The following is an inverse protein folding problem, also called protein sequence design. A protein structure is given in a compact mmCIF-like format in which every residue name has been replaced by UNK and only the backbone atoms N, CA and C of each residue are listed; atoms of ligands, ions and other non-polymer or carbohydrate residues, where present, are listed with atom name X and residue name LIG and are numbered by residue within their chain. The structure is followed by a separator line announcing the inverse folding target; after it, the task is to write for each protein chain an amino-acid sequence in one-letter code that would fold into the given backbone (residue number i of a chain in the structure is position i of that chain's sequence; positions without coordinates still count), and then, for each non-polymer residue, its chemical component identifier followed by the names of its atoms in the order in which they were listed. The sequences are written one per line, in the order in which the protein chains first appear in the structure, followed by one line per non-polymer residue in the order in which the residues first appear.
data_IF_101561429388
#
_entry.id   IF_101561429388
#
_cell.length_a   1.000
_cell.length_b   1.000
_cell.length_c   1.000
_cell.angle_alpha   90.00
_cell.angle_beta   90.00
_cell.angle_gamma   90.00
#
_symmetry.space_group_name_H-M   'P 1'
#
loop_
_entity.id
_entity.type
_entity.pdbx_description
1 polymer ?
#
# COMPACT_ATOMS: atom_id res chain seq x y z
N UNK A 1 -6.58 -18.38 -0.36
CA UNK A 1 -7.93 -18.01 0.51
C UNK A 1 -7.83 -16.83 0.40
N UNK A 2 -9.32 -16.09 -0.13
CA UNK A 2 -9.79 -14.54 0.02
C UNK A 2 -8.79 -13.96 1.06
N UNK A 3 -8.69 -12.81 0.54
CA UNK A 3 -7.27 -11.36 1.39
C UNK A 3 -9.18 -11.48 2.36
N UNK A 4 -8.40 -11.24 3.40
CA UNK A 4 -9.22 -10.83 4.94
C UNK A 4 -9.59 -9.19 4.47
N UNK A 5 -10.62 -8.59 4.80
CA UNK A 5 -10.37 -7.08 5.17
C UNK A 5 -10.08 -7.06 6.56
N UNK A 6 -9.02 -5.64 6.27
CA UNK A 6 -8.72 -5.16 7.60
C UNK A 6 -9.36 -3.49 7.97
N UNK A 7 -10.28 -3.76 8.56
CA UNK A 7 -11.21 -2.53 9.22
C UNK A 7 -10.14 -1.55 9.54
N UNK A 8 -10.50 0.08 9.42
CA UNK A 8 -9.15 1.17 9.73
C UNK A 8 -10.07 1.65 11.44
N UNK A 9 -8.67 1.78 12.13
CA UNK A 9 -9.27 2.21 13.26
C UNK A 9 -7.96 2.92 13.66
N UNK A 10 -8.64 4.71 13.93
CA UNK A 10 -7.73 5.54 13.89
C UNK A 10 -6.45 5.72 15.26
N UNK A 11 -6.73 4.41 16.10
CA UNK A 11 -6.01 4.52 17.84
C UNK A 11 -5.05 3.83 17.87
N UNK A 12 -5.06 2.65 16.15
CA UNK A 12 -4.10 1.69 15.83
C UNK A 12 -3.00 2.93 15.42
N UNK A 13 -1.66 2.98 15.69
CA UNK A 13 -0.26 3.57 15.13
C UNK A 13 -0.02 2.66 13.41
N UNK A 14 -0.39 1.61 13.50
CA UNK A 14 -0.27 1.11 12.57
C UNK A 14 -0.63 0.92 11.63
N UNK A 15 -2.05 1.23 11.51
CA UNK A 15 -3.47 1.37 10.65
C UNK A 15 -2.89 2.65 10.70
N UNK A 16 -2.59 3.87 11.14
CA UNK A 16 -2.27 5.24 10.62
C UNK A 16 -1.24 4.83 9.70
N UNK A 17 -0.17 4.00 9.86
CA UNK A 17 1.21 4.08 9.02
C UNK A 17 0.93 3.73 7.35
N UNK A 18 0.19 2.86 7.68
CA UNK A 18 -0.91 2.01 6.51
C UNK A 18 -1.29 2.94 5.35
N UNK A 19 -2.26 3.78 6.06
CA UNK A 19 -3.19 5.41 5.49
C UNK A 19 -2.16 6.13 5.10
N UNK A 20 -0.94 6.56 5.91
CA UNK A 20 -0.28 7.63 5.17
C UNK A 20 0.44 7.28 4.47
N UNK A 21 0.98 5.90 4.76
CA UNK A 21 1.85 5.29 3.35
C UNK A 21 1.07 5.09 2.45
N UNK A 22 -0.04 4.63 2.07
CA UNK A 22 -0.95 4.64 0.71
C UNK A 22 -1.39 6.00 0.47
N UNK A 23 -1.44 7.32 0.89
CA UNK A 23 -1.98 8.42 0.16
C UNK A 23 -0.46 9.34 -0.36
N UNK A 24 0.54 8.70 0.39
CA UNK A 24 1.85 9.09 0.01
C UNK A 24 2.61 8.64 -1.36
N UNK A 25 1.97 7.07 -1.32
CA UNK A 25 2.02 6.30 -3.19
C UNK A 25 1.37 7.06 -3.89
N UNK A 26 0.17 7.18 -3.62
CA UNK A 26 -1.08 7.46 -4.72
C UNK A 26 -1.05 9.00 -4.99
N UNK A 27 -0.56 10.12 -4.05
CA UNK A 27 -0.01 11.30 -4.56
C UNK A 27 1.11 10.94 -5.88
N UNK A 28 1.90 10.38 -5.05
CA UNK A 28 3.31 10.39 -5.93
C UNK A 28 3.17 9.36 -7.35
N UNK A 29 2.03 8.43 -7.57
CA UNK A 29 1.94 8.16 -8.57
C UNK A 29 0.90 9.20 -9.71
N UNK A 30 0.20 9.99 -8.74
CA UNK A 30 -0.62 10.97 -9.90
C UNK A 30 0.68 12.01 -10.43
N UNK A 31 1.45 12.26 -9.49
CA UNK A 31 2.49 13.27 -10.23
C UNK A 31 3.57 12.68 -11.00
N UNK A 32 3.16 11.61 -11.61
CA UNK A 32 4.46 10.34 -12.31
C UNK A 32 6.30 10.33 -11.72
N UNK A 33 5.79 10.23 -10.70
CA UNK A 33 7.10 9.85 -9.60
C UNK A 33 7.24 8.72 -8.94
N UNK A 34 6.59 7.62 -8.88
CA UNK A 34 6.25 6.44 -8.38
C UNK A 34 5.46 5.79 -9.23
N UNK A 35 6.54 4.93 -10.21
CA UNK A 35 5.90 4.10 -11.00
C UNK A 35 6.63 2.76 -11.03
N UNK A 36 6.75 1.93 -12.27
CA UNK A 36 6.55 0.23 -12.04
C UNK A 36 8.62 0.15 -12.60
N UNK A 37 9.18 1.71 -12.80
CA UNK A 37 10.79 1.68 -13.01
C UNK A 37 11.77 2.31 -12.30
N UNK A 38 10.76 2.85 -10.32
CA UNK A 38 11.22 3.68 -9.58
C UNK A 38 11.70 2.55 -8.67
N UNK A 39 13.10 2.81 -8.57
CA UNK A 39 13.31 1.98 -7.35
C UNK A 39 13.17 1.32 -6.59
N UNK A 40 13.30 -0.25 -6.30
CA UNK A 40 12.49 -0.53 -5.31
C UNK A 40 11.02 -0.88 -5.26
N UNK A 41 10.02 -0.09 -6.29
CA UNK A 41 8.71 0.17 -5.72
C UNK A 41 8.31 -1.28 -6.30
N UNK A 42 8.53 -1.88 -7.76
CA UNK A 42 8.07 -2.97 -7.74
C UNK A 42 7.97 -4.04 -6.85
N UNK A 43 6.74 -4.67 -7.26
CA UNK A 43 6.24 -5.68 -6.35
C UNK A 43 6.11 -7.19 -7.48
N UNK A 44 6.43 -8.27 -7.61
CA UNK A 44 5.95 -9.43 -8.09
C UNK A 44 4.84 -10.09 -8.10
N UNK A 45 4.57 -9.67 -7.08
CA UNK A 45 2.88 -9.89 -6.45
C UNK A 45 2.52 -11.64 -6.26
N UNK A 46 3.65 -12.15 -5.89
CA UNK A 46 3.55 -13.96 -5.79
C UNK A 46 2.86 -14.12 -4.85
N UNK A 47 2.90 -13.43 -3.68
CA UNK A 47 1.96 -14.09 -2.07
C UNK A 47 0.58 -13.44 -2.42
N UNK A 48 0.59 -12.34 -3.14
CA UNK A 48 -1.26 -12.09 -3.56
C UNK A 48 -1.76 -13.18 -4.71
N UNK A 49 -0.73 -13.63 -5.58
CA UNK A 49 -1.43 -15.05 -6.88
C UNK A 49 -1.59 -16.12 -5.54
N UNK A 50 -0.97 -16.17 -4.46
CA UNK A 50 -1.15 -17.54 -3.65
C UNK A 50 -2.83 -17.27 -2.89
N UNK A 51 -3.14 -16.29 -2.73
CA UNK A 51 -4.22 -15.63 -1.88
C UNK A 51 -5.44 -15.32 -3.54
N UNK A 52 -5.14 -15.91 -4.16
CA UNK A 52 -5.75 -15.64 -5.30
C UNK A 52 -6.31 -14.48 -6.34
N UNK A 53 -5.68 -13.87 -6.06
CA UNK A 53 -5.50 -12.06 -6.45
C UNK A 53 -5.31 -12.23 -7.38
N UNK A 54 -5.98 -12.17 -8.46
CA UNK A 54 -5.12 -11.73 -10.28
C UNK A 54 -5.36 -10.48 -10.45
N UNK A 55 -4.53 -9.65 -10.92
CA UNK A 55 -4.79 -8.27 -11.38
C UNK A 55 -4.04 -8.38 -12.81
N UNK A 56 -4.37 -7.47 -13.77
CA UNK A 56 -3.84 -7.29 -15.44
C UNK A 56 -3.72 -5.79 -15.36
N UNK A 57 -2.08 -5.57 -14.54
CA UNK A 57 -1.85 -4.84 -14.10
C UNK A 57 -0.17 -4.75 -13.52
N UNK A 58 0.46 -3.76 -12.31
CA UNK A 58 1.52 -3.70 -12.25
C UNK A 58 1.09 -3.58 -10.29
N UNK A 59 2.25 -4.51 -9.59
CA UNK A 59 1.81 -4.17 -8.08
C UNK A 59 3.19 -3.53 -7.42
N UNK A 60 3.05 -2.11 -7.41
CA UNK A 60 3.75 -1.09 -6.30
C UNK A 60 3.83 -1.71 -5.03
N UNK A 61 4.95 -1.23 -4.36
CA UNK A 61 4.70 -1.25 -2.93
C UNK A 61 5.69 -0.51 -2.58
N UNK A 62 5.49 -0.41 -0.91
CA UNK A 62 6.50 0.68 -0.30
C UNK A 62 6.28 0.73 1.01
N UNK A 63 7.95 0.20 2.02
CA UNK A 63 7.82 -0.23 3.56
C UNK A 63 6.75 1.18 3.99
N UNK A 64 6.30 0.83 4.77
CA UNK A 64 5.30 1.44 5.90
C UNK A 64 5.82 1.56 7.34
N UNK A 65 5.61 2.62 7.80
CA UNK A 65 5.84 2.71 9.55
C UNK A 65 4.85 1.79 10.30
N UNK A 66 5.12 1.36 11.04
CA UNK A 66 4.37 0.26 12.66
C UNK A 66 4.92 -0.69 13.19
N UNK A 67 4.38 -1.63 14.35
CA UNK A 67 4.87 -2.41 14.91
C UNK A 67 5.29 -3.67 14.01
N UNK A 68 6.55 -4.05 14.66
CA UNK A 68 7.28 -5.73 13.54
C UNK A 68 8.57 -4.74 12.64
N UNK A 69 9.55 -4.78 13.93
CA UNK A 69 11.17 -3.97 13.46
C UNK A 69 12.03 -5.52 12.77
N UNK A 70 12.75 -5.56 12.28
CA UNK A 70 13.98 -5.85 12.32
C UNK A 70 14.97 -5.99 12.85
N UNK A 71 15.72 -6.63 13.31
CA UNK A 71 16.49 -6.68 14.56
C UNK A 71 17.60 -5.43 14.22
N UNK A 72 17.31 -4.62 13.11
CA UNK A 72 18.19 -3.43 12.64
C UNK A 72 16.73 -1.85 12.70
N UNK A 73 15.79 -2.09 13.09
CA UNK A 73 14.70 -1.28 13.19
C UNK A 73 14.23 -0.72 12.02
N UNK A 74 14.55 -1.72 10.83
CA UNK A 74 13.41 -1.66 9.79
C UNK A 74 12.16 -1.87 9.77
N UNK A 75 11.26 -1.38 9.75
CA UNK A 75 9.49 -2.22 9.76
C UNK A 75 9.48 -3.35 8.46
N UNK A 76 8.71 -4.09 8.73
CA UNK A 76 8.80 -5.04 7.58
C UNK A 76 7.16 -5.37 7.26
N UNK A 77 6.23 -3.86 7.36
CA UNK A 77 5.22 -4.06 6.84
C UNK A 77 5.41 -2.88 5.54
N UNK A 78 4.72 -3.53 4.83
CA UNK A 78 4.95 -3.17 3.63
C UNK A 78 2.92 -2.40 3.28
N UNK A 79 2.60 -1.61 2.21
CA UNK A 79 1.98 -1.12 1.73
C UNK A 79 2.48 -1.51 0.04
N UNK A 80 1.04 -2.12 -0.32
CA UNK A 80 0.85 -2.65 -1.95
C UNK A 80 -0.29 -1.80 -2.22
N UNK A 81 -0.22 -1.16 -3.63
CA UNK A 81 -1.25 -0.83 -4.25
C UNK A 81 -1.26 -1.18 -5.98
N UNK A 82 -1.91 -1.09 -7.11
CA UNK A 82 -2.01 -1.50 -7.99
C UNK A 82 -2.15 -0.35 -8.93
N UNK A 83 -1.47 -0.66 -10.02
CA UNK A 83 -1.77 0.45 -11.44
C UNK A 83 -1.45 -0.40 -12.11
N UNK A 84 -2.61 0.39 -13.44
CA UNK A 84 -2.59 -0.62 -14.45
C UNK A 84 -1.72 -0.19 -15.64
N UNK A 85 -2.18 -1.10 -16.67
CA UNK A 85 -0.74 -0.90 -17.93
C UNK A 85 -0.63 -0.18 -18.55
N UNK A 86 -1.22 1.20 -18.22
CA UNK A 86 -0.86 2.69 -18.80
C UNK A 86 -0.37 3.30 -17.22
N UNK A 87 0.39 2.69 -16.35
CA UNK A 87 0.57 3.32 -15.19
C UNK A 87 0.11 3.94 -14.30
N UNK A 88 -1.20 3.89 -14.10
CA UNK A 88 -2.51 4.86 -13.27
C UNK A 88 -2.83 4.25 -12.29
N UNK A 89 -2.96 4.77 -11.32
CA UNK A 89 -3.31 4.35 -9.73
C UNK A 89 -4.74 3.36 -10.16
N UNK A 90 -4.71 2.11 -9.51
CA UNK A 90 -6.28 1.40 -9.73
C UNK A 90 -6.76 2.04 -8.13
N UNK A 91 -7.88 2.88 -8.17
CA UNK A 91 -8.59 3.32 -6.79
C UNK A 91 -9.08 2.71 -6.44
N UNK A 92 -8.97 3.02 -5.32
CA UNK A 92 -9.96 1.87 -3.58
C UNK A 92 -9.80 0.54 -3.92
N UNK A 93 -8.11 0.14 -4.02
CA UNK A 93 -7.70 -0.78 -3.69
C UNK A 93 -6.30 -0.78 -3.59
N UNK A 94 -6.09 -1.76 -2.22
CA UNK A 94 -4.64 -1.52 -1.78
C UNK A 94 -4.73 -2.49 -0.56
N UNK A 95 -3.49 -3.29 -0.72
CA UNK A 95 -3.35 -4.23 0.78
C UNK A 95 -2.00 -3.74 1.30
N UNK A 96 -2.10 -3.99 2.46
CA UNK A 96 -1.25 -4.46 3.60
C UNK A 96 -0.60 -5.37 3.79
N UNK A 97 0.68 -5.58 3.75
CA UNK A 97 1.40 -7.20 4.11
C UNK A 97 2.26 -6.76 5.36
N UNK A 98 1.65 -6.99 6.54
CA UNK A 98 2.46 -7.37 7.49
C UNK A 98 3.28 -7.73 8.20
N UNK A 99 4.21 -7.46 8.97
CA UNK A 99 5.37 -8.02 9.61
C UNK A 99 5.33 -9.84 9.93
N UNK A 100 4.32 -10.29 9.76
CA UNK A 100 3.88 -11.07 10.55
C UNK A 100 3.57 -12.34 9.26
N UNK A 101 3.84 -11.93 7.74
CA UNK A 101 3.10 -12.26 6.41
C UNK A 101 1.88 -12.47 6.25
N UNK A 102 1.35 -11.77 6.80
CA UNK A 102 -0.34 -11.75 6.87
C UNK A 102 -0.64 -10.10 5.50
N UNK A 103 -1.67 -10.58 4.52
CA UNK A 103 -1.96 -10.12 3.57
C UNK A 103 -3.43 -9.81 4.17
N UNK A 104 -3.77 -8.35 4.01
CA UNK A 104 -4.74 -7.83 4.29
C UNK A 104 -5.21 -6.58 3.50
N UNK A 105 -6.69 -7.04 3.09
CA UNK A 105 -7.39 -5.83 2.10
C UNK A 105 -7.99 -4.64 2.92
N UNK A 106 -6.93 -3.81 2.59
CA UNK A 106 -7.30 -2.40 2.94
C UNK A 106 -8.89 -2.22 2.89
N UNK A 107 -9.64 -1.71 3.96
CA UNK A 107 -11.43 -0.91 3.64
C UNK A 107 -11.24 0.60 3.33
N UNK A 108 -12.63 0.84 3.15
CA UNK A 108 -12.56 2.27 2.81
C UNK A 108 -12.01 3.17 3.86
N UNK A 109 -11.96 2.87 5.15
CA UNK A 109 -11.56 4.07 5.80
C UNK A 109 -10.24 4.26 5.60
N UNK A 110 -9.22 3.28 5.29
CA UNK A 110 -7.92 3.85 5.33
C UNK A 110 -7.85 4.74 3.43
N UNK A 111 -8.31 4.40 3.07
CA UNK A 111 -8.51 5.25 1.84
C UNK A 111 -9.08 6.71 2.20
N UNK A 112 -10.02 6.94 3.16
CA UNK A 112 -10.32 8.61 3.65
C UNK A 112 -9.12 8.88 4.31
N UNK A 113 -8.56 8.11 5.16
CA UNK A 113 -7.31 9.04 5.54
C UNK A 113 -6.29 9.68 4.52
N UNK A 114 -5.88 7.89 4.06
CA UNK A 114 -5.05 7.93 2.49
C UNK A 114 -5.45 9.42 1.67
N UNK A 115 -6.11 10.29 1.50
CA UNK A 115 -6.73 11.25 0.52
C UNK A 115 -6.25 12.23 0.96
N UNK A 116 -6.18 12.69 2.71
CA UNK A 116 -5.52 13.89 3.51
C UNK A 116 -4.42 14.06 2.87
N UNK A 117 -3.04 13.16 2.91
CA UNK A 117 -2.34 12.57 2.93
C UNK A 117 -1.65 13.03 0.89
N UNK A 118 -2.75 12.42 0.39
CA UNK A 118 -2.50 12.37 -1.17
C UNK A 118 -2.66 13.80 -1.50
N UNK A 119 -3.85 14.46 -1.01
CA UNK A 119 -4.12 16.25 -1.41
C UNK A 119 -2.63 16.95 -0.93
N UNK A 120 -1.88 16.34 0.03
CA UNK A 120 -0.72 17.08 0.68
C UNK A 120 0.10 16.96 -0.15
N UNK A 121 0.57 15.57 -0.55
CA UNK A 121 1.42 14.97 -1.59
C UNK A 121 0.91 16.18 -2.84
N UNK A 122 -0.03 16.05 -3.74
CA UNK A 122 -0.42 16.75 -4.51
C UNK A 122 -0.61 18.15 -4.30
N UNK A 123 -0.32 19.03 -3.92
CA UNK A 123 -0.16 20.41 -3.45
C UNK A 123 1.23 21.06 -3.70
N UNK A 124 2.08 19.86 -2.77
CA UNK A 124 3.66 20.30 -3.03
C UNK A 124 4.45 20.57 -4.33
#
# INVERSE_FOLDING_TARGET
MPLTTLNYNDNEQEHRGFADTLGQMQGLIDKGKLDRNTSHAYYGGHELRECGVSWNGHFLKRDCPGSGKTMHGRSQNRVIVNIDRNGHLVENWAVAWRHDNRLLLLDAGFFKRAQQMRDYINSM
#
